data_IF_214077036220
#
_entry.id   IF_214077036220
#
_cell.length_a   1.000
_cell.length_b   1.000
_cell.length_c   1.000
_cell.angle_alpha   90.00
_cell.angle_beta   90.00
_cell.angle_gamma   90.00
#
_symmetry.space_group_name_H-M   'P 1'
#
loop_
_entity.id
_entity.type
_entity.pdbx_description
1 polymer ?
#
# COMPACT_ATOMS: atom_id res chain seq x y z
N UNK A 1 11.27 3.84 13.80
CA UNK A 1 10.15 5.24 14.46
C UNK A 1 8.70 4.60 14.18
N UNK A 2 7.94 3.84 15.18
CA UNK A 2 6.59 3.14 14.91
C UNK A 2 6.36 3.56 13.82
N UNK A 3 5.35 3.34 13.15
CA UNK A 3 4.65 3.55 11.80
C UNK A 3 3.06 4.17 12.45
N UNK A 4 2.76 5.08 11.97
CA UNK A 4 1.06 5.44 12.46
C UNK A 4 0.02 5.30 10.90
N UNK A 5 -1.46 5.82 11.83
CA UNK A 5 -1.89 6.19 10.68
C UNK A 5 -1.87 6.65 9.37
N UNK A 6 -1.70 6.44 8.29
CA UNK A 6 -1.36 7.15 6.97
C UNK A 6 0.16 6.87 6.56
N UNK A 7 1.35 6.19 7.24
CA UNK A 7 2.74 6.08 7.19
C UNK A 7 2.66 5.45 6.02
N UNK A 8 1.80 4.51 5.44
CA UNK A 8 1.83 3.97 4.06
C UNK A 8 0.38 3.88 3.45
N UNK A 9 0.05 3.94 1.96
CA UNK A 9 -1.17 3.91 1.54
C UNK A 9 -1.31 2.58 0.68
N UNK A 10 -2.22 1.94 0.40
CA UNK A 10 -2.38 1.30 -0.86
C UNK A 10 -2.58 1.74 -2.03
N UNK A 11 -2.13 0.96 -2.93
CA UNK A 11 -1.85 1.52 -4.78
C UNK A 11 -2.11 1.13 -5.75
N UNK A 12 -1.92 -0.59 -5.18
CA UNK A 12 -2.64 -1.70 -5.82
C UNK A 12 -3.56 -2.99 -4.79
N UNK A 13 -4.34 -3.71 -5.41
CA UNK A 13 -5.03 -4.63 -4.81
C UNK A 13 -5.16 -6.09 -5.73
N UNK A 14 -4.85 -6.92 -5.77
CA UNK A 14 -5.46 -8.32 -6.59
C UNK A 14 -5.46 -9.17 -5.96
N UNK A 15 -6.56 -9.58 -5.87
CA UNK A 15 -7.67 -10.91 -5.03
C UNK A 15 -7.79 -12.24 -6.22
N UNK A 16 -7.21 -11.85 -7.56
CA UNK A 16 -7.27 -13.09 -8.73
C UNK A 16 -5.97 -13.53 -9.02
N UNK A 17 -5.44 -14.46 -9.89
CA UNK A 17 -4.37 -15.12 -10.05
C UNK A 17 -3.96 -15.52 -8.84
N UNK A 18 -2.65 -15.06 -8.81
CA UNK A 18 -1.84 -15.68 -7.35
C UNK A 18 -1.20 -14.01 -6.50
N UNK A 19 -2.68 -13.01 -6.26
CA UNK A 19 -2.27 -12.24 -4.88
C UNK A 19 -1.11 -11.46 -5.54
N UNK A 20 -1.53 -10.10 -5.60
CA UNK A 20 -0.68 -9.22 -5.27
C UNK A 20 -0.99 -7.74 -4.65
N UNK A 21 0.04 -7.16 -3.39
CA UNK A 21 -0.31 -5.83 -3.55
C UNK A 21 0.62 -5.03 -3.82
N UNK A 22 0.25 -3.25 -3.57
CA UNK A 22 1.58 -2.40 -3.58
C UNK A 22 0.92 -1.61 -2.57
N UNK A 23 2.24 -1.15 -1.81
CA UNK A 23 1.55 0.27 -0.67
C UNK A 23 3.30 1.31 -1.31
N UNK A 24 2.58 2.17 -1.20
CA UNK A 24 3.72 3.79 -0.99
C UNK A 24 3.89 4.28 0.11
N UNK A 25 5.47 4.13 0.61
CA UNK A 25 5.79 4.73 2.06
C UNK A 25 4.96 6.30 1.97
N UNK A 26 4.38 6.94 2.53
CA UNK A 26 4.30 8.48 2.78
C UNK A 26 4.76 9.09 3.85
N UNK A 27 5.58 8.70 4.23
CA UNK A 27 6.34 9.11 5.24
C UNK A 27 7.60 8.01 5.52
N UNK A 28 9.21 8.33 5.21
CA UNK A 28 10.16 7.33 5.89
C UNK A 28 10.25 6.15 6.57
N UNK A 29 10.31 4.91 5.76
CA UNK A 29 10.74 3.83 6.77
C UNK A 29 12.32 2.99 7.21
N UNK A 30 12.27 3.32 8.01
CA UNK A 30 13.12 2.70 8.42
C UNK A 30 13.38 1.59 8.52
N UNK A 31 15.14 1.04 8.15
CA UNK A 31 14.90 -0.58 7.78
C UNK A 31 15.05 -1.42 9.59
N UNK A 32 13.93 -2.40 9.06
CA UNK A 32 13.76 -2.71 10.68
C UNK A 32 12.50 -3.05 11.39
N UNK A 33 11.85 -1.77 10.74
CA UNK A 33 10.27 -1.69 10.21
C UNK A 33 9.28 -3.20 9.93
N UNK A 34 8.76 -3.63 10.85
CA UNK A 34 7.92 -4.71 9.89
C UNK A 34 6.63 -4.05 10.18
N UNK A 35 5.64 -4.21 9.10
CA UNK A 35 4.53 -4.44 8.88
C UNK A 35 3.51 -5.75 8.54
N UNK A 36 2.84 -6.09 9.04
CA UNK A 36 1.43 -6.96 9.24
C UNK A 36 0.21 -7.11 8.45
N UNK A 37 0.06 -8.03 7.06
CA UNK A 37 -0.87 -7.89 6.51
C UNK A 37 -1.94 -8.78 7.14
N UNK A 38 -3.12 -8.29 7.03
CA UNK A 38 -3.74 -9.51 7.71
C UNK A 38 -5.73 -9.51 7.16
N UNK A 39 -5.94 -10.79 6.38
CA UNK A 39 -7.48 -10.02 5.75
C UNK A 39 -8.53 -10.78 6.46
N UNK A 40 -7.78 -11.51 7.79
CA UNK A 40 -8.99 -11.88 9.05
C UNK A 40 -10.00 -10.90 9.59
N UNK A 41 -11.02 -11.27 9.71
CA UNK A 41 -11.78 -9.79 9.96
C UNK A 41 -11.76 -9.48 11.39
N UNK A 42 -11.81 -8.11 11.07
CA UNK A 42 -11.63 -6.85 12.56
C UNK A 42 -13.20 -6.94 12.83
N UNK A 43 -13.35 -7.16 14.00
CA UNK A 43 -15.16 -7.24 14.44
C UNK A 43 -15.15 -5.95 15.72
N UNK A 44 -13.78 -5.09 15.12
CA UNK A 44 -14.53 -3.94 16.25
C UNK A 44 -13.32 -4.37 17.40
N UNK A 45 -12.51 -5.14 18.01
CA UNK A 45 -12.37 -5.48 19.30
C UNK A 45 -11.23 -6.67 18.79
N UNK A 46 -11.29 -7.68 18.00
CA UNK A 46 -10.42 -8.11 17.78
C UNK A 46 -10.56 -9.10 16.40
N UNK A 47 -9.34 -9.60 16.12
CA UNK A 47 -9.72 -10.30 14.75
C UNK A 47 -10.67 -11.58 15.10
N UNK A 48 -11.65 -11.90 14.38
CA UNK A 48 -12.95 -12.74 14.93
C UNK A 48 -12.27 -14.16 14.60
N UNK A 49 -11.76 -14.32 13.59
CA UNK A 49 -10.16 -15.42 13.39
C UNK A 49 -8.81 -15.68 13.28
N UNK A 50 -8.63 -16.91 12.86
CA UNK A 50 -6.71 -16.85 12.69
C UNK A 50 -6.74 -17.80 11.30
N UNK A 51 -8.16 -18.07 10.74
CA UNK A 51 -7.65 -19.27 9.71
C UNK A 51 -7.28 -18.36 8.24
N UNK A 52 -7.20 -16.85 7.77
CA UNK A 52 -7.29 -16.34 6.07
C UNK A 52 -6.08 -16.20 6.38
N UNK A 53 -5.23 -15.21 5.47
CA UNK A 53 -3.96 -14.68 4.96
C UNK A 53 -3.65 -13.90 5.99
N UNK A 54 -2.50 -14.32 6.52
CA UNK A 54 -1.54 -13.36 7.04
C UNK A 54 -0.05 -13.35 6.74
N UNK A 55 0.28 -12.28 6.39
CA UNK A 55 1.69 -12.37 5.94
C UNK A 55 2.42 -10.95 6.84
N UNK A 56 3.85 -10.59 6.71
CA UNK A 56 4.47 -10.05 7.37
C UNK A 56 5.34 -9.09 6.11
N UNK A 57 5.60 -8.10 5.96
CA UNK A 57 6.91 -7.62 5.05
C UNK A 57 7.73 -6.60 6.31
N UNK A 58 9.23 -7.12 6.52
CA UNK A 58 10.31 -6.11 6.77
C UNK A 58 10.73 -5.18 6.01
N UNK A 59 11.23 -4.12 6.32
CA UNK A 59 12.55 -3.21 5.58
C UNK A 59 13.66 -3.86 5.98
N UNK A 60 14.10 -4.28 4.74
CA UNK A 60 15.90 -4.77 4.94
C UNK A 60 16.96 -3.42 4.51
N UNK A 61 16.43 -2.54 4.17
CA UNK A 61 17.11 -1.17 4.27
C UNK A 61 15.72 0.00 4.15
N UNK A 62 16.17 1.09 4.36
CA UNK A 62 15.20 2.69 4.46
C UNK A 62 14.67 2.28 3.20
N UNK A 63 13.22 2.66 3.63
CA UNK A 63 12.20 2.84 2.37
C UNK A 63 12.10 4.57 2.61
N UNK A 64 12.31 5.19 1.30
CA UNK A 64 12.44 6.49 1.84
C UNK A 64 10.99 6.93 1.25
N UNK A 65 10.40 7.98 1.58
CA UNK A 65 8.71 8.49 1.53
C UNK A 65 8.60 8.57 -0.23
N UNK A 66 7.48 8.49 -0.68
CA UNK A 66 7.34 8.44 -1.87
C UNK A 66 7.83 6.73 -2.95
N UNK A 67 8.16 6.06 -2.28
CA UNK A 67 8.75 4.96 -3.26
C UNK A 67 7.61 3.71 -2.42
N UNK A 68 7.19 2.96 -3.92
CA UNK A 68 6.48 2.03 -3.88
C UNK A 68 7.10 1.07 -3.75
N UNK A 69 6.49 -0.09 -2.95
CA UNK A 69 6.85 -1.65 -2.53
C UNK A 69 5.38 -2.72 -2.86
N UNK A 70 6.17 -3.48 -4.06
CA UNK A 70 5.09 -4.47 -4.39
C UNK A 70 5.23 -5.32 -3.40
N UNK A 71 4.42 -6.19 -3.27
CA UNK A 71 4.42 -7.71 -2.86
C UNK A 71 3.27 -8.50 -3.63
N UNK A 72 4.27 -10.15 -4.17
CA UNK A 72 3.55 -10.73 -5.11
C UNK A 72 3.26 -11.85 -4.87
N UNK A 73 2.87 -12.74 -5.54
CA UNK A 73 2.95 -14.45 -4.93
C UNK A 73 2.17 -14.67 -3.54
N UNK A 74 1.20 -13.70 -3.13
CA UNK A 74 0.86 -13.67 -1.61
C UNK A 74 0.02 -15.56 -1.86
N UNK A 75 -1.02 -15.29 -2.78
CA UNK A 75 -1.56 -16.64 -2.82
C UNK A 75 -1.04 -17.86 -2.87
N UNK A 76 0.34 -18.14 -3.72
CA UNK A 76 0.89 -19.40 -3.07
C UNK A 76 2.34 -18.91 -3.98
N UNK A 77 2.94 -20.32 -3.64
CA UNK A 77 4.42 -20.29 -4.04
C UNK A 77 5.69 -19.39 -3.21
N UNK A 78 6.50 -18.83 -3.92
CA UNK A 78 7.51 -17.87 -2.68
C UNK A 78 6.87 -16.29 -3.22
N UNK A 79 6.46 -15.98 -1.55
CA UNK A 79 6.02 -14.37 -1.94
C UNK A 79 7.56 -13.92 -2.03
N UNK A 80 7.13 -12.78 -3.01
CA UNK A 80 8.71 -11.77 -3.00
C UNK A 80 8.02 -9.90 -2.80
N UNK A 81 9.24 -9.67 -2.20
CA UNK A 81 8.77 -7.94 -2.38
C UNK A 81 9.87 -7.30 -3.03
N UNK A 82 9.43 -6.33 -4.04
CA UNK A 82 10.12 -5.26 -4.83
C UNK A 82 11.53 -4.78 -3.76
N UNK A 83 11.35 -4.69 -2.66
CA UNK A 83 12.55 -4.43 -1.37
C UNK A 83 12.02 -4.66 -0.34
N UNK A 84 12.76 -4.86 0.73
CA UNK A 84 12.42 -5.64 1.71
C UNK A 84 12.48 -6.93 1.87
N UNK A 85 11.31 -7.62 2.44
CA UNK A 85 11.50 -9.22 2.70
C UNK A 85 10.30 -9.75 3.24
N UNK A 86 9.66 -10.55 2.55
CA UNK A 86 7.90 -11.17 2.85
C UNK A 86 8.44 -12.42 3.57
N UNK A 87 7.51 -12.38 4.90
CA UNK A 87 7.79 -14.07 5.80
C UNK A 87 5.99 -14.19 5.74
N UNK A 88 6.04 -15.35 5.44
CA UNK A 88 5.05 -15.86 5.94
C UNK A 88 4.90 -17.69 6.81
N UNK A 89 4.10 -17.99 7.59
CA UNK A 89 2.64 -17.47 8.10
C UNK A 89 3.30 -16.39 9.38
N UNK A 90 2.84 -15.57 9.73
CA UNK A 90 2.55 -14.70 10.85
C UNK A 90 2.77 -15.77 11.94
N UNK A 91 3.58 -15.35 13.27
CA UNK A 91 3.15 -16.22 14.24
C UNK A 91 1.93 -15.78 15.18
N UNK A 92 1.15 -17.02 15.43
CA UNK A 92 -0.58 -17.25 15.96
C UNK A 92 -1.08 -17.18 15.19
N UNK A 93 -0.91 -17.07 13.76
CA UNK A 93 -2.16 -17.14 13.08
C UNK A 93 -1.87 -18.35 11.90
N UNK A 94 -2.76 -19.12 11.35
CA UNK A 94 -3.17 -19.91 10.30
C UNK A 94 -1.94 -20.23 9.07
N UNK A 95 -1.91 -21.10 8.22
CA UNK A 95 -1.45 -21.14 7.66
C UNK A 95 -2.04 -21.22 6.04
N UNK A 96 -3.29 -20.65 6.13
CA UNK A 96 -3.95 -20.15 4.94
C UNK A 96 -3.52 -19.07 4.28
N UNK A 97 -3.83 -18.75 2.92
CA UNK A 97 -2.67 -17.51 2.49
C UNK A 97 -3.94 -17.33 1.18
N UNK A 98 -3.59 -15.81 0.44
CA UNK A 98 -4.36 -15.19 -0.41
C UNK A 98 -5.19 -14.72 0.27
N UNK A 99 -6.02 -13.72 -1.02
CA UNK A 99 -7.00 -13.35 -0.84
C UNK A 99 -8.47 -13.67 -1.21
N UNK A 100 -9.42 -13.85 -0.91
CA UNK A 100 -10.65 -14.21 -2.04
C UNK A 100 -10.94 -12.79 -3.06
N UNK A 101 -12.03 -13.44 -4.01
CA UNK A 101 -11.83 -12.24 -5.01
C UNK A 101 -13.19 -11.22 -4.50
N UNK A 102 -14.33 -11.70 -3.59
CA UNK A 102 -14.97 -10.06 -2.89
C UNK A 102 -14.65 -10.50 -1.72
N UNK A 103 -15.57 -9.59 -1.15
CA UNK A 103 -16.05 -9.32 0.04
C UNK A 103 -14.99 -9.14 0.85
N UNK A 104 -13.87 -8.70 1.01
CA UNK A 104 -12.40 -8.63 1.28
C UNK A 104 -11.85 -7.26 2.16
N UNK A 105 -11.16 -7.16 3.24
CA UNK A 105 -10.81 -6.33 3.52
C UNK A 105 -9.38 -6.54 4.37
N UNK A 106 -8.21 -6.18 3.73
CA UNK A 106 -6.83 -6.34 4.43
C UNK A 106 -6.11 -4.97 5.47
N UNK A 107 -6.08 -5.49 6.27
CA UNK A 107 -5.36 -4.70 7.14
C UNK A 107 -3.93 -4.57 7.30
N UNK A 108 -3.20 -3.49 7.21
CA UNK A 108 -1.89 -3.25 7.55
C UNK A 108 -1.52 -2.49 9.11
N UNK A 109 -1.00 -3.23 9.47
CA UNK A 109 -0.96 -3.23 11.19
C UNK A 109 0.78 -3.12 11.99
N UNK A 110 1.05 -2.72 12.65
CA UNK A 110 1.91 -2.85 13.60
C UNK A 110 1.98 -3.47 15.02
N UNK A 111 3.06 -4.42 15.60
CA UNK A 111 2.33 -4.73 16.84
C UNK A 111 1.69 -6.16 16.89
N UNK A 112 1.44 -7.02 17.93
CA UNK A 112 0.95 -7.85 17.73
C UNK A 112 -0.98 -8.22 17.11
N UNK A 113 -1.27 -9.02 16.61
CA UNK A 113 -2.29 -9.72 16.44
C UNK A 113 -3.46 -8.69 17.75
N UNK A 114 -3.17 -8.77 18.89
CA UNK A 114 -3.73 -8.56 20.38
C UNK A 114 -3.85 -7.35 20.68
N UNK A 115 -3.43 -6.41 20.21
CA UNK A 115 -2.97 -5.00 20.62
C UNK A 115 -2.25 -4.23 19.00
N UNK A 116 -3.14 -4.39 18.40
CA UNK A 116 -2.56 -3.50 16.78
C UNK A 116 -2.33 -2.38 16.84
N UNK A 117 -1.43 -1.94 15.93
CA UNK A 117 -1.33 -0.22 15.64
C UNK A 117 -1.99 -0.20 14.39
N UNK A 118 -2.81 0.10 13.67
CA UNK A 118 -3.41 -0.09 12.70
C UNK A 118 -2.88 1.35 11.43
N UNK A 119 -2.56 0.90 10.54
CA UNK A 119 -1.93 2.29 9.66
C UNK A 119 -2.73 2.51 8.65
N UNK A 120 -2.89 1.61 7.66
CA UNK A 120 -4.26 1.30 7.10
C UNK A 120 -5.15 0.11 6.52
N UNK A 121 -5.91 0.45 5.39
CA UNK A 121 -6.54 -0.58 5.34
C UNK A 121 -7.42 -0.55 3.40
N UNK A 122 -7.74 -1.79 3.14
CA UNK A 122 -8.24 -1.45 1.81
C UNK A 122 -9.11 -2.44 1.61
N UNK A 123 -10.56 -2.41 1.21
CA UNK A 123 -11.92 -3.18 1.05
C UNK A 123 -12.31 -3.27 -0.40
N UNK A 124 -12.59 -4.26 -1.11
CA UNK A 124 -12.95 -4.44 -2.28
C UNK A 124 -14.55 -4.98 -2.03
N UNK A 125 -15.15 -5.74 -1.19
CA UNK A 125 -16.52 -5.09 -0.49
C UNK A 125 -17.10 -4.81 0.40
N UNK A 126 -16.28 -3.24 0.41
CA UNK A 126 -16.72 -2.26 1.20
C UNK A 126 -16.37 -2.97 3.38
N UNK A 127 -15.97 -1.69 3.97
CA UNK A 127 -16.05 -1.73 5.62
C UNK A 127 -17.41 -2.39 6.31
N UNK A 128 -17.70 -3.79 6.95
CA UNK A 128 -18.80 -3.84 7.08
C UNK A 128 -18.27 -5.12 8.52
N UNK A 129 -19.42 -5.66 9.11
CA UNK A 129 -19.12 -6.77 10.48
C UNK A 129 -18.61 -7.84 9.31
N UNK A 130 -19.51 -8.10 8.33
CA UNK A 130 -18.91 -9.16 7.60
C UNK A 130 -17.92 -9.64 7.14
N UNK A 131 -17.22 -8.37 6.44
CA UNK A 131 -15.89 -8.00 5.42
C UNK A 131 -15.09 -7.50 6.21
N UNK A 132 -15.24 -6.81 7.78
CA UNK A 132 -14.20 -6.78 8.12
C UNK A 132 -14.56 -5.18 8.69
N UNK A 133 -14.43 -4.50 9.90
CA UNK A 133 -15.06 -3.06 10.58
C UNK A 133 -14.05 -2.18 10.29
N UNK A 134 -13.88 -1.13 10.32
CA UNK A 134 -12.90 0.48 10.76
C UNK A 134 -13.20 0.29 12.16
N UNK A 135 -14.27 -0.14 12.95
CA UNK A 135 -14.56 0.47 14.65
C UNK A 135 -13.53 -0.01 15.24
N UNK A 136 -12.87 1.19 16.25
CA UNK A 136 -12.07 1.29 17.05
C UNK A 136 -10.29 0.94 16.77
N UNK A 137 -10.35 0.67 15.22
CA UNK A 137 -8.68 0.73 14.34
C UNK A 137 -8.24 2.27 14.28
N UNK A 138 -9.07 3.12 14.52
CA UNK A 138 -8.92 4.47 14.80
C UNK A 138 -8.48 5.00 12.89
N UNK A 139 -8.67 4.46 12.25
CA UNK A 139 -8.69 4.53 10.46
C UNK A 139 -9.99 5.09 10.23
N UNK A 140 -9.91 5.94 8.83
CA UNK A 140 -11.42 6.54 8.43
C UNK A 140 -11.37 5.89 6.92
N UNK A 141 -12.39 5.20 6.68
CA UNK A 141 -12.69 5.18 5.29
C UNK A 141 -12.69 6.61 4.68
N UNK A 142 -11.76 6.60 2.79
CA UNK A 142 -11.91 8.04 2.16
C UNK A 142 -10.40 8.84 2.75
N UNK A 143 -9.90 8.53 3.82
CA UNK A 143 -8.64 9.20 4.80
C UNK A 143 -8.01 8.55 4.99
N UNK A 144 -7.51 7.28 5.69
CA UNK A 144 -6.13 6.61 5.79
C UNK A 144 -6.82 4.97 5.47
N UNK A 145 -7.95 5.03 5.06
CA UNK A 145 -8.37 3.81 4.43
C UNK A 145 -8.96 3.76 3.33
N UNK A 146 -8.95 2.47 2.20
CA UNK A 146 -9.39 3.13 0.82
C UNK A 146 -10.59 1.96 0.91
N UNK A 147 -11.67 2.62 0.56
CA UNK A 147 -13.20 1.44 0.04
C UNK A 147 -13.15 1.35 -1.75
N UNK A 148 -12.36 0.18 -2.38
CA UNK A 148 -13.22 -0.05 -3.66
C UNK A 148 -14.23 -0.53 -3.93
N UNK A 149 -15.21 -1.14 -3.14
CA UNK A 149 -16.55 -1.09 -3.50
C UNK A 149 -17.61 0.24 -3.86
N UNK A 150 -16.92 1.32 -3.93
CA UNK A 150 -17.48 2.52 -4.20
C UNK A 150 -17.43 2.93 -5.58
N UNK A 151 -16.24 2.35 -5.94
CA UNK A 151 -15.66 2.29 -8.09
C UNK A 151 -16.42 1.35 -7.83
N UNK A 152 -16.04 -0.32 -7.37
CA UNK A 152 -16.50 -1.27 -8.05
C UNK A 152 -16.72 -2.05 -6.82
N UNK A 153 -17.35 -2.88 -6.94
CA UNK A 153 -17.93 -3.39 -5.32
C UNK A 153 -17.16 -5.38 -5.91
N UNK A 154 -16.47 -5.89 -5.01
CA UNK A 154 -15.76 -7.44 -5.44
C UNK A 154 -14.68 -6.88 -6.34
N UNK A 155 -14.10 -5.89 -6.38
CA UNK A 155 -13.09 -5.31 -7.88
C UNK A 155 -12.00 -6.75 -7.41
N UNK A 156 -11.93 -7.51 -8.73
CA UNK A 156 -11.07 -8.99 -8.43
C UNK A 156 -9.92 -8.45 -8.24
N UNK A 157 -9.31 -6.76 -9.57
CA UNK A 157 -7.96 -6.02 -9.63
C UNK A 157 -8.25 -4.74 -9.53
N UNK A 158 -7.96 -3.57 -8.54
CA UNK A 158 -7.24 -2.66 -8.55
C UNK A 158 -6.25 -1.92 -8.29
N UNK A 159 -5.94 -0.77 -9.04
CA UNK A 159 -4.60 0.09 -9.29
C UNK A 159 -5.29 1.67 -9.32
N UNK A 160 -4.39 2.13 -8.40
CA UNK A 160 -3.89 3.78 -8.20
C UNK A 160 -3.83 4.45 -9.70
N UNK A 161 -4.61 5.09 -10.06
CA UNK A 161 -4.34 5.87 -11.25
C UNK A 161 -4.50 7.35 -11.35
N UNK A 162 -4.52 7.57 -9.88
CA UNK A 162 -4.09 9.41 -10.24
C UNK A 162 -3.24 10.28 -10.26
N UNK A 163 -2.35 11.37 -9.92
CA UNK A 163 -0.73 11.70 -9.81
C UNK A 163 -0.22 11.30 -8.84
N UNK A 164 0.63 10.82 -9.34
CA UNK A 164 1.76 10.91 -8.51
C UNK A 164 3.17 12.12 -8.59
N UNK A 165 2.65 12.94 -9.11
CA UNK A 165 3.11 14.16 -8.63
C UNK A 165 2.73 15.66 -8.33
N UNK A 166 3.08 16.38 -8.18
CA UNK A 166 2.73 17.79 -7.91
C UNK A 166 2.08 17.97 -6.28
N UNK A 167 2.30 17.34 -5.82
CA UNK A 167 1.56 17.74 -4.23
C UNK A 167 2.67 18.39 -3.35
N UNK A 168 2.47 18.68 -1.98
CA UNK A 168 2.87 19.75 -1.69
C UNK A 168 3.99 18.84 -0.64
N UNK A 169 3.13 17.65 -0.22
CA UNK A 169 4.02 16.90 0.75
C UNK A 169 3.22 15.25 0.68
N UNK A 170 4.29 14.62 0.80
CA UNK A 170 3.63 12.91 0.82
C UNK A 170 2.22 12.38 1.61
N UNK A 171 2.04 13.32 2.12
CA UNK A 171 0.90 13.01 3.31
C UNK A 171 0.13 13.98 2.44
N UNK A 172 -0.13 14.61 1.46
CA UNK A 172 -1.12 14.97 0.50
C UNK A 172 -1.45 14.04 -0.23
N UNK A 173 -1.15 13.38 -0.88
CA UNK A 173 -1.47 12.10 -1.53
C UNK A 173 -2.73 11.15 -0.99
N UNK A 174 -2.68 11.42 0.45
CA UNK A 174 -3.53 10.70 1.06
C UNK A 174 -5.16 10.18 0.61
N UNK A 175 -5.39 11.54 0.96
CA UNK A 175 -6.89 11.85 0.01
C UNK A 175 -6.96 10.97 -0.92
N UNK A 176 -6.38 11.61 -2.25
CA UNK A 176 -6.14 11.37 -3.63
C UNK A 176 -6.23 9.83 -3.32
N UNK A 177 -5.51 9.10 -3.21
CA UNK A 177 -5.35 7.63 -2.80
C UNK A 177 -6.03 6.92 -2.23
N UNK A 178 -6.94 7.25 -1.23
CA UNK A 178 -7.87 6.32 -0.23
C UNK A 178 -9.29 7.31 -1.09
N UNK A 179 -9.34 8.00 -2.38
CA UNK A 179 -10.63 7.99 -2.84
C UNK A 179 -10.63 7.31 -4.22
N UNK A 180 -11.92 6.09 -3.82
CA UNK A 180 -12.02 5.12 -5.21
C UNK A 180 -11.77 5.64 -6.46
N UNK A 181 -12.41 6.91 -6.95
CA UNK A 181 -12.72 7.34 -8.28
C UNK A 181 -11.34 7.63 -8.90
N UNK A 182 -10.13 7.84 -8.05
CA UNK A 182 -8.74 7.87 -8.89
C UNK A 182 -8.21 6.07 -8.95
N UNK A 183 -8.57 5.64 -9.03
CA UNK A 183 -8.71 3.79 -9.26
C UNK A 183 -9.29 3.65 -10.08
N UNK A 184 -8.86 2.39 -10.80
CA UNK A 184 -9.01 1.54 -12.49
C UNK A 184 -9.24 0.26 -11.62
N UNK A 185 -10.72 -0.59 -11.70
CA UNK A 185 -10.37 -2.13 -11.80
C UNK A 185 -10.80 -2.63 -12.65
N UNK A 186 -10.83 -4.51 -12.62
CA UNK A 186 -11.87 -4.88 -13.16
C UNK A 186 -12.08 -5.77 -12.34
N UNK A 187 -13.40 -6.43 -12.38
CA UNK A 187 -14.25 -7.05 -12.23
C UNK A 187 -14.82 -8.15 -12.92
N UNK A 188 -14.95 -9.75 -12.97
CA UNK A 188 -15.10 -10.23 -13.82
C UNK A 188 -15.04 -12.07 -13.91
N UNK A 189 -14.73 -12.95 -15.11
CA UNK A 189 -14.77 -14.20 -14.50
C UNK A 189 -13.44 -14.44 -15.84
N UNK A 190 -12.78 -15.40 -14.94
CA UNK A 190 -11.38 -15.97 -15.16
C UNK A 190 -10.25 -15.24 -14.39
N UNK A 191 -9.16 -14.59 -14.99
CA UNK A 191 -7.93 -14.03 -14.23
C UNK A 191 -7.75 -12.77 -14.95
N UNK A 192 -8.13 -11.91 -14.26
CA UNK A 192 -7.64 -10.22 -14.97
C UNK A 192 -6.68 -9.88 -14.35
N UNK A 193 -5.91 -10.38 -14.03
CA UNK A 193 -4.38 -10.17 -13.06
C UNK A 193 -3.18 -10.01 -14.30
N UNK A 194 -3.57 -10.84 -15.51
CA UNK A 194 -2.88 -10.37 -16.39
C UNK A 194 -3.33 -11.33 -17.88
N UNK A 195 -4.53 -10.36 -18.48
CA UNK A 195 -5.32 -10.76 -19.51
C UNK A 195 -5.06 -9.46 -20.46
N UNK A 196 -4.24 -8.34 -20.19
CA UNK A 196 -3.92 -7.09 -21.16
C UNK A 196 -4.49 -6.23 -21.06
N UNK A 197 -5.51 -6.35 -20.22
CA UNK A 197 -7.01 -5.30 -19.94
C UNK A 197 -6.23 -4.43 -18.30
N UNK A 198 -6.71 -3.27 -18.70
CA UNK A 198 -5.66 -2.33 -17.03
C UNK A 198 -6.97 -2.79 -16.67
N UNK A 199 -6.26 -2.59 -15.01
CA UNK A 199 -4.89 -2.77 -14.30
C UNK A 199 -4.85 -4.14 -14.52
N UNK A 200 -3.63 -4.19 -15.15
CA UNK A 200 -2.33 -5.76 -14.89
C UNK A 200 -1.46 -5.84 -14.33
N UNK A 201 -1.31 -7.23 -13.12
CA UNK A 201 0.45 -6.90 -12.88
C UNK A 201 1.64 -7.27 -13.47
N UNK A 202 2.98 -6.71 -13.13
CA UNK A 202 3.34 -6.12 -12.17
C UNK A 202 2.62 -4.85 -11.74
N UNK A 203 2.20 -4.57 -10.49
CA UNK A 203 1.91 -3.29 -10.53
C UNK A 203 2.97 -2.00 -10.54
N UNK A 204 2.84 -0.83 -10.59
CA UNK A 204 3.53 0.10 -11.24
C UNK A 204 4.09 0.77 -9.68
N UNK A 205 5.53 0.60 -9.80
CA UNK A 205 6.72 1.19 -8.72
C UNK A 205 7.37 2.14 -9.21
N UNK A 206 6.28 3.22 -10.24
CA UNK A 206 6.55 4.66 -10.61
C UNK A 206 6.87 5.08 -8.96
N UNK A 207 7.75 5.87 -8.31
CA UNK A 207 7.38 6.55 -7.54
C UNK A 207 6.74 7.77 -7.00
N UNK A 208 6.02 8.74 -6.16
CA UNK A 208 5.54 9.93 -6.12
C UNK A 208 6.72 10.60 -5.75
N UNK A 209 6.29 11.55 -6.14
CA UNK A 209 7.30 12.83 -6.44
C UNK A 209 6.33 14.06 -5.66
N UNK A 210 7.10 15.46 -4.81
CA UNK A 210 6.65 16.53 -4.12
C UNK A 210 6.98 17.40 -5.40
N UNK A 211 6.00 18.81 -5.27
CA UNK A 211 6.61 19.99 -6.03
C UNK A 211 7.94 20.38 -5.57
N UNK A 212 8.65 20.49 -6.80
CA UNK A 212 10.56 21.08 -6.45
C UNK A 212 11.33 19.80 -6.05
N UNK A 213 10.88 18.40 -6.01
CA UNK A 213 11.51 17.22 -5.51
C UNK A 213 12.34 17.44 -7.14
N UNK A 214 12.37 17.88 -8.68
CA UNK A 214 12.94 17.81 -9.67
C UNK A 214 14.32 18.16 -9.40
N UNK A 215 15.42 17.06 -9.72
CA UNK A 215 16.75 17.79 -9.65
C UNK A 215 17.01 18.87 -9.92
N UNK A 216 17.22 19.87 -9.37
CA UNK A 216 17.96 21.38 -9.27
C UNK A 216 19.01 21.30 -10.15
N UNK A 217 19.22 21.10 -11.27
CA UNK A 217 20.67 21.04 -11.96
C UNK A 217 21.51 22.53 -11.93
N UNK A 218 22.23 22.98 -10.96
CA UNK A 218 22.67 23.80 -10.68
C UNK A 218 23.98 23.57 -12.37
N UNK A 219 23.73 24.21 -12.97
CA UNK A 219 24.60 24.03 -14.49
C UNK A 219 25.12 25.41 -14.15
N UNK A 220 26.78 25.34 -13.50
CA UNK A 220 27.45 25.99 -13.01
C UNK A 220 27.38 27.41 -12.31
N UNK A 221 27.98 27.80 -11.35
CA UNK A 221 28.04 29.61 -11.54
C UNK A 221 29.38 29.51 -11.53
N UNK A 222 29.05 30.32 -12.75
CA UNK A 222 30.41 30.99 -13.14
C UNK A 222 30.59 32.54 -12.24
N UNK A 223 31.60 32.18 -10.98
CA UNK A 223 31.77 33.52 -10.78
C UNK A 223 33.11 34.81 -11.62
N UNK A 224 32.65 35.59 -12.26
CA UNK A 224 33.38 36.45 -13.28
C UNK A 224 34.11 36.96 -12.32
N UNK A 225 35.05 36.59 -12.17
CA UNK A 225 36.32 37.21 -11.08
C UNK A 225 36.91 38.35 -12.22
N UNK A 226 36.28 39.72 -12.55
CA UNK A 226 36.96 40.33 -13.09
C UNK A 226 37.24 41.59 -11.77
N UNK A 227 39.02 40.95 -11.67
CA UNK A 227 39.47 41.97 -11.11
C UNK A 227 40.93 42.41 -11.95
N UNK A 228 40.03 44.08 -12.82
CA UNK A 228 41.52 44.32 -13.30
C UNK A 228 42.43 45.11 -12.51
N UNK A 229 43.87 44.35 -13.19
CA UNK A 229 45.33 45.09 -12.22
C UNK A 229 45.07 46.76 -12.75
N UNK A 230 45.02 47.69 -11.71
CA UNK A 230 45.13 48.76 -11.83
C UNK A 230 46.57 49.26 -11.42
N UNK A 231 47.24 49.45 -11.84
CA UNK A 231 48.56 50.43 -12.12
C UNK A 231 49.88 50.31 -10.76
#
# INVERSE_FOLDING_TARGET
MALSKGSIAFVGFNADGNDNIAFVALTDIPAGETIIFEDNEWNGSAFADTNEGAFSWMATSAVAAGTIVTIDNIGSGTASASSGSVTLPVAGRGSNRGLAAGDETLYAYQGSASAPNFITAVANGGFNSANGALTNTGLTAGVDALDLSTLDDDADIAAFNGARSGASSFEAYRTAINTAANWISQDGSGDQSNDGTAPDVPFSTQSFTMTGSGAVSIASVTVDAASKPEG
#
